data_IF_934681440017
#
_entry.id   IF_934681440017
#
_cell.length_a   1.000
_cell.length_b   1.000
_cell.length_c   1.000
_cell.angle_alpha   90.00
_cell.angle_beta   90.00
_cell.angle_gamma   90.00
#
_symmetry.space_group_name_H-M   'P 1'
#
loop_
_entity.id
_entity.type
_entity.pdbx_description
1 polymer ?
#
# COMPACT_ATOMS: atom_id res chain seq x y z
N UNK A 1 -7.33 6.21 28.05
CA UNK A 1 -6.13 7.12 28.25
C UNK A 1 -5.31 6.44 29.12
N UNK A 2 -5.36 6.28 30.21
CA UNK A 2 -4.67 5.47 31.28
C UNK A 2 -4.22 4.14 30.82
N UNK A 3 -5.20 3.01 30.21
CA UNK A 3 -4.67 1.56 29.78
C UNK A 3 -4.07 1.82 28.50
N UNK A 4 -4.16 2.94 28.04
CA UNK A 4 -3.40 3.05 26.44
C UNK A 4 -1.42 3.50 27.34
N UNK A 5 -1.69 4.46 28.02
CA UNK A 5 -0.27 4.46 28.31
C UNK A 5 0.25 3.60 29.49
N UNK A 6 -0.26 2.76 29.80
CA UNK A 6 0.15 1.73 30.39
C UNK A 6 0.69 0.58 29.16
N UNK A 7 0.03 0.47 28.64
CA UNK A 7 0.37 -0.58 27.36
C UNK A 7 1.83 -0.31 26.24
N UNK A 8 1.43 1.40 26.72
CA UNK A 8 2.75 1.73 25.39
C UNK A 8 3.92 1.67 26.38
N UNK A 9 4.18 1.98 27.87
CA UNK A 9 5.20 1.95 28.81
C UNK A 9 5.50 0.33 28.72
N UNK A 10 4.65 -0.81 28.80
CA UNK A 10 5.20 -2.10 28.28
C UNK A 10 5.42 -2.52 27.22
N UNK A 11 4.96 -2.27 26.31
CA UNK A 11 5.55 -2.47 24.76
C UNK A 11 7.13 -1.85 25.24
N UNK A 12 7.40 -0.55 25.34
CA UNK A 12 8.77 0.04 24.87
C UNK A 12 9.56 -0.26 26.19
N UNK A 13 9.46 -0.94 27.22
CA UNK A 13 10.17 -1.49 28.36
C UNK A 13 10.55 -2.88 27.81
N UNK A 14 9.85 -3.78 27.33
CA UNK A 14 9.97 -4.90 26.55
C UNK A 14 10.55 -5.15 25.42
N UNK A 15 10.83 -3.74 24.60
CA UNK A 15 11.27 -3.48 23.17
C UNK A 15 13.20 -2.88 23.81
N UNK A 16 12.88 -2.50 25.13
CA UNK A 16 14.49 -2.08 25.12
C UNK A 16 15.05 -2.78 26.68
N UNK A 17 14.20 -3.68 27.04
CA UNK A 17 14.96 -4.68 28.83
C UNK A 17 14.92 -6.10 27.77
N UNK A 18 14.29 -6.54 26.61
CA UNK A 18 14.48 -8.25 26.47
C UNK A 18 15.45 -8.16 25.58
N UNK A 19 16.38 -7.03 24.82
CA UNK A 19 17.17 -7.16 24.16
C UNK A 19 17.13 -7.70 22.64
N UNK A 20 15.89 -8.17 22.31
CA UNK A 20 15.26 -8.41 20.51
C UNK A 20 14.15 -8.00 20.22
N UNK A 21 13.88 -6.05 20.25
CA UNK A 21 13.71 -5.84 19.23
C UNK A 21 13.85 -5.87 18.02
N UNK A 22 13.90 -6.31 16.90
CA UNK A 22 14.04 -7.07 15.90
C UNK A 22 14.70 -6.20 14.94
N UNK A 23 14.60 -4.59 14.99
CA UNK A 23 15.10 -3.77 14.24
C UNK A 23 16.04 -2.82 15.20
N UNK A 24 15.62 -2.83 16.23
CA UNK A 24 16.33 -1.74 17.51
C UNK A 24 17.82 -1.79 17.27
N UNK A 25 18.54 -3.04 17.50
CA UNK A 25 19.59 -3.37 17.59
C UNK A 25 20.52 -2.79 16.00
N UNK A 26 20.08 -2.64 14.71
CA UNK A 26 20.61 -2.60 13.76
C UNK A 26 19.97 -1.17 13.19
N UNK A 27 19.36 -0.34 14.15
CA UNK A 27 19.08 1.21 13.51
C UNK A 27 20.44 1.98 12.96
N UNK A 28 21.45 1.70 13.47
CA UNK A 28 22.62 1.95 12.77
C UNK A 28 23.31 1.55 11.28
N UNK A 29 22.92 0.80 11.17
CA UNK A 29 22.72 -0.16 9.42
C UNK A 29 21.72 0.56 8.82
N UNK A 30 20.27 0.27 9.33
CA UNK A 30 19.61 0.92 8.31
C UNK A 30 19.73 2.06 8.00
N UNK A 31 19.89 3.12 9.02
CA UNK A 31 20.68 4.33 8.09
C UNK A 31 21.83 4.29 7.32
N UNK A 32 22.55 3.88 7.84
CA UNK A 32 23.74 3.66 6.51
C UNK A 32 23.19 3.31 5.05
N UNK A 33 22.64 2.31 5.27
CA UNK A 33 21.86 1.57 4.08
C UNK A 33 20.92 2.66 3.37
N UNK A 34 20.30 3.27 3.81
CA UNK A 34 19.64 4.70 3.64
C UNK A 34 20.43 5.53 2.33
N UNK A 35 21.79 5.86 3.40
CA UNK A 35 22.77 6.87 3.03
C UNK A 35 23.28 6.03 1.55
N UNK A 36 23.84 4.93 1.36
CA UNK A 36 24.77 4.33 0.39
C UNK A 36 23.66 4.14 -0.93
N UNK A 37 22.18 3.97 -0.11
CA UNK A 37 21.14 3.67 -1.39
C UNK A 37 20.58 5.59 -1.91
N UNK A 38 21.38 6.83 -1.02
CA UNK A 38 21.07 7.83 -1.54
C UNK A 38 22.52 8.55 -2.33
N UNK A 39 23.65 7.08 -2.16
CA UNK A 39 24.58 7.27 -2.47
C UNK A 39 26.03 8.12 -2.07
N UNK A 40 25.44 8.81 -0.62
CA UNK A 40 25.61 9.30 0.31
C UNK A 40 26.81 8.61 0.99
N UNK A 41 28.07 7.57 0.77
CA UNK A 41 28.69 7.03 1.61
C UNK A 41 30.02 7.95 1.98
N UNK A 42 30.18 7.17 3.16
CA UNK A 42 31.61 7.88 3.90
C UNK A 42 32.92 7.59 3.30
N UNK A 43 33.29 8.48 2.31
CA UNK A 43 35.07 8.13 2.06
C UNK A 43 35.65 7.56 2.54
N UNK A 44 35.44 8.12 4.22
CA UNK A 44 36.92 8.07 5.58
C UNK A 44 36.94 6.13 5.51
N UNK A 45 35.75 5.39 5.47
CA UNK A 45 35.91 3.89 5.58
C UNK A 45 37.05 3.39 4.51
N UNK A 46 37.56 4.23 3.32
CA UNK A 46 38.37 3.20 2.02
C UNK A 46 39.98 4.17 2.22
N UNK A 47 40.18 4.96 3.11
CA UNK A 47 41.19 5.71 2.73
C UNK A 47 42.36 4.65 3.57
N UNK A 48 41.64 3.62 4.56
CA UNK A 48 42.66 2.94 4.84
C UNK A 48 43.40 1.80 4.59
N UNK A 49 42.22 1.27 3.68
CA UNK A 49 42.41 -0.21 2.50
C UNK A 49 43.21 0.70 1.44
N UNK A 50 43.31 1.60 1.22
CA UNK A 50 44.46 1.99 -0.05
C UNK A 50 45.67 2.40 0.51
N UNK A 51 46.19 1.66 1.65
CA UNK A 51 47.47 2.07 2.78
C UNK A 51 47.61 3.84 2.94
N UNK A 52 46.42 4.78 3.00
CA UNK A 52 46.54 5.69 3.63
C UNK A 52 46.49 5.89 5.27
N UNK A 53 47.10 6.10 6.03
CA UNK A 53 47.29 6.18 7.21
C UNK A 53 46.69 7.57 7.39
N UNK A 54 45.55 7.72 8.17
CA UNK A 54 44.89 9.47 8.44
C UNK A 54 45.83 10.15 9.39
N UNK A 55 46.81 9.55 9.89
CA UNK A 55 47.66 10.63 11.26
C UNK A 55 49.49 11.11 9.94
N UNK A 56 49.47 10.98 9.09
CA UNK A 56 50.21 11.36 8.04
C UNK A 56 49.83 12.11 6.43
N UNK A 57 48.50 12.75 6.55
CA UNK A 57 47.60 13.14 6.03
C UNK A 57 48.83 14.57 5.13
N UNK A 58 49.37 15.41 5.78
CA UNK A 58 50.51 16.38 5.41
C UNK A 58 51.64 15.48 4.00
N UNK A 59 52.12 14.22 4.17
CA UNK A 59 53.68 13.63 3.27
C UNK A 59 52.88 12.65 2.29
N UNK A 60 51.86 12.44 1.91
CA UNK A 60 51.53 11.40 1.17
C UNK A 60 50.56 12.12 0.02
N UNK A 61 50.39 11.67 -1.23
CA UNK A 61 49.26 12.22 -2.26
C UNK A 61 47.84 12.39 -2.40
N UNK A 62 47.49 12.54 -0.99
CA UNK A 62 46.12 12.37 -0.93
C UNK A 62 45.91 13.37 -1.19
N UNK A 63 45.73 14.70 -1.17
CA UNK A 63 45.36 16.28 -1.46
C UNK A 63 44.89 16.59 -2.89
N UNK A 64 45.49 15.87 -3.62
CA UNK A 64 45.64 15.92 -5.24
C UNK A 64 44.57 14.51 -6.03
N UNK A 65 43.85 14.00 -5.08
CA UNK A 65 42.75 12.53 -5.71
C UNK A 65 41.85 13.03 -4.87
N UNK A 66 41.00 13.04 -5.92
CA UNK A 66 39.50 12.85 -5.87
C UNK A 66 38.72 11.88 -5.36
N UNK A 67 38.29 11.43 -3.93
CA UNK A 67 37.69 10.75 -3.36
C UNK A 67 36.27 10.70 -3.62
N UNK A 68 35.91 11.02 -4.43
CA UNK A 68 34.20 11.16 -4.60
C UNK A 68 33.87 9.70 -5.52
N UNK A 69 32.60 9.32 -4.64
CA UNK A 69 32.29 7.74 -4.64
C UNK A 69 31.39 8.02 -5.60
N UNK A 70 31.23 7.41 -6.94
CA UNK A 70 30.58 7.20 -8.35
C UNK A 70 29.27 6.94 -8.08
N UNK A 71 28.24 7.52 -7.65
CA UNK A 71 26.91 6.53 -7.27
C UNK A 71 26.59 5.93 -8.35
N UNK A 72 26.44 4.89 -8.39
CA UNK A 72 25.80 3.91 -9.83
C UNK A 72 24.28 3.34 -8.66
N UNK A 73 24.59 3.35 -7.39
CA UNK A 73 23.60 2.19 -6.98
C UNK A 73 21.98 2.74 -6.74
N UNK A 74 22.47 4.33 -6.55
CA UNK A 74 21.01 5.04 -6.44
C UNK A 74 20.07 5.17 -7.77
N UNK A 75 20.75 5.51 -9.13
CA UNK A 75 20.34 5.25 -10.41
C UNK A 75 19.52 3.78 -10.53
N UNK A 76 20.19 2.90 -10.18
CA UNK A 76 19.61 1.36 -10.35
C UNK A 76 18.13 1.01 -9.36
N UNK A 77 18.75 1.47 -8.08
CA UNK A 77 17.35 1.56 -6.93
C UNK A 77 15.70 2.81 -7.82
N UNK A 78 16.55 3.69 -7.78
CA UNK A 78 15.09 4.37 -8.62
C UNK A 78 14.27 3.74 -9.88
N UNK A 79 15.11 3.24 -10.58
CA UNK A 79 14.66 2.46 -11.53
C UNK A 79 13.59 1.56 -11.22
N UNK A 80 14.45 0.11 -10.14
CA UNK A 80 13.12 -0.61 -9.42
C UNK A 80 12.31 -0.23 -9.03
N UNK A 81 12.23 0.98 -7.99
CA UNK A 81 10.92 1.70 -7.57
C UNK A 81 10.17 1.93 -8.30
N UNK A 82 10.24 2.84 -9.60
CA UNK A 82 9.68 3.02 -10.47
C UNK A 82 8.86 1.93 -10.89
N UNK A 83 9.44 0.80 -11.58
CA UNK A 83 8.53 -0.33 -12.17
C UNK A 83 7.68 -1.05 -10.82
N UNK A 84 8.10 -0.77 -9.56
CA UNK A 84 7.18 -1.14 -8.53
C UNK A 84 5.92 -0.28 -8.33
N UNK A 85 6.20 1.52 -8.41
CA UNK A 85 5.14 1.94 -8.26
C UNK A 85 4.26 1.93 -9.63
N UNK A 86 4.71 2.03 -10.87
CA UNK A 86 3.89 2.12 -11.93
C UNK A 86 2.96 0.80 -12.10
N UNK A 87 2.86 0.07 -11.32
CA UNK A 87 1.72 -1.35 -10.85
C UNK A 87 0.71 -0.52 -10.35
N UNK A 88 -0.08 0.17 -11.19
CA UNK A 88 -1.58 0.97 -10.40
C UNK A 88 -2.16 -0.36 -9.34
N UNK A 89 -2.79 -0.45 -8.83
CA UNK A 89 -3.52 -1.26 -8.18
C UNK A 89 -4.47 -0.52 -7.59
N UNK A 90 -5.82 -0.66 -8.11
CA UNK A 90 -7.45 0.09 -7.91
C UNK A 90 -8.20 -0.84 -6.96
N UNK A 91 -8.16 -0.28 -5.81
CA UNK A 91 -9.47 -1.19 -4.85
C UNK A 91 -10.37 -1.70 -4.98
N UNK A 92 -10.62 -2.90 -5.06
CA UNK A 92 -11.73 -4.27 -6.19
C UNK A 92 -12.50 -4.64 -4.37
N UNK A 93 -13.82 -4.15 -4.65
CA UNK A 93 -14.29 -4.53 -3.10
C UNK A 93 -15.29 -5.48 -3.73
N UNK A 94 -15.58 -6.67 -3.41
CA UNK A 94 -16.61 -7.95 -3.16
C UNK A 94 -17.06 -8.19 -2.34
N UNK A 95 -19.03 -8.55 -2.70
CA UNK A 95 -19.45 -9.20 -1.61
C UNK A 95 -19.36 -10.06 -1.59
N UNK A 96 -19.15 -10.50 0.01
CA UNK A 96 -18.88 -12.06 0.63
C UNK A 96 -20.41 -13.29 1.06
N UNK A 97 -21.73 -12.05 1.05
CA UNK A 97 -22.42 -12.17 1.77
C UNK A 97 -23.37 -12.84 0.31
N UNK A 98 -23.99 -14.14 0.98
CA UNK A 98 -24.68 -15.17 0.08
C UNK A 98 -25.91 -14.82 -0.17
N UNK A 99 -26.70 -14.01 0.58
CA UNK A 99 -27.88 -12.57 -0.19
C UNK A 99 -27.49 -11.94 -0.89
N UNK A 100 -26.37 -11.27 -0.59
CA UNK A 100 -25.51 -10.41 -2.00
C UNK A 100 -25.48 -11.17 -3.30
N UNK A 101 -25.29 -12.12 -3.27
CA UNK A 101 -24.49 -12.83 -4.03
C UNK A 101 -26.39 -13.62 -5.16
N UNK A 102 -27.14 -13.62 -4.34
CA UNK A 102 -28.14 -14.06 -4.52
C UNK A 102 -28.78 -12.80 -5.33
N UNK A 103 -28.90 -11.47 -5.04
CA UNK A 103 -29.32 -10.18 -5.73
C UNK A 103 -28.41 -10.49 -7.07
N UNK A 104 -27.75 -10.84 -6.80
CA UNK A 104 -26.79 -10.34 -8.35
C UNK A 104 -26.97 -11.61 -9.20
N UNK A 105 -27.30 -12.87 -8.72
CA UNK A 105 -28.05 -13.80 -9.08
C UNK A 105 -29.29 -13.53 -10.03
N UNK A 106 -30.15 -12.90 -9.19
CA UNK A 106 -31.32 -12.69 -9.54
C UNK A 106 -31.74 -11.39 -10.71
N UNK A 107 -30.72 -10.74 -10.45
CA UNK A 107 -30.45 -9.69 -11.32
C UNK A 107 -29.98 -9.87 -12.65
N UNK A 108 -29.32 -10.97 -12.72
CA UNK A 108 -28.67 -11.34 -13.99
C UNK A 108 -29.81 -12.16 -14.66
N UNK A 109 -30.35 -13.20 -14.03
CA UNK A 109 -31.39 -14.06 -14.49
C UNK A 109 -32.54 -13.02 -14.85
N UNK A 110 -33.31 -11.79 -14.42
CA UNK A 110 -34.06 -10.74 -14.73
C UNK A 110 -33.60 -10.39 -16.14
N UNK A 111 -32.31 -10.27 -16.24
CA UNK A 111 -31.54 -9.56 -17.38
C UNK A 111 -31.48 -10.06 -18.37
N UNK A 112 -31.02 -11.59 -18.80
CA UNK A 112 -31.41 -12.77 -19.44
C UNK A 112 -32.37 -13.13 -19.69
N UNK A 113 -33.47 -13.03 -19.10
CA UNK A 113 -35.38 -13.62 -19.61
C UNK A 113 -35.60 -12.46 -20.28
N UNK A 114 -35.65 -10.96 -19.78
CA UNK A 114 -35.86 -9.76 -20.48
C UNK A 114 -35.49 -9.98 -22.03
N UNK A 115 -34.03 -10.18 -21.77
CA UNK A 115 -33.18 -9.95 -23.39
C UNK A 115 -33.87 -11.04 -24.28
N UNK A 116 -33.59 -12.47 -24.12
CA UNK A 116 -34.27 -13.57 -25.08
C UNK A 116 -35.96 -12.80 -25.57
N UNK A 117 -37.24 -11.90 -25.02
CA UNK A 117 -38.04 -11.96 -25.19
C UNK A 117 -38.32 -10.56 -25.37
N UNK A 118 -37.21 -9.86 -25.53
CA UNK A 118 -37.14 -8.21 -25.42
C UNK A 118 -38.35 -7.62 -27.03
N UNK A 119 -38.27 -8.48 -27.96
CA UNK A 119 -39.10 -7.67 -29.55
C UNK A 119 -40.63 -8.29 -28.90
N UNK A 120 -40.49 -9.60 -28.44
CA UNK A 120 -42.16 -9.62 -27.81
C UNK A 120 -42.87 -8.43 -26.58
N UNK A 121 -42.01 -8.51 -25.80
CA UNK A 121 -41.89 -7.82 -24.73
C UNK A 121 -42.52 -6.06 -25.25
N UNK A 122 -41.63 -5.68 -25.88
CA UNK A 122 -41.76 -4.15 -26.55
C UNK A 122 -42.73 -4.44 -27.66
N UNK A 123 -43.08 -5.49 -28.18
CA UNK A 123 -44.79 -5.35 -29.34
C UNK A 123 -46.02 -5.26 -28.06
N UNK A 124 -46.09 -6.03 -26.99
CA UNK A 124 -46.84 -6.11 -26.30
C UNK A 124 -47.07 -5.09 -25.80
N UNK A 125 -45.82 -4.17 -25.14
CA UNK A 125 -45.82 -3.31 -24.31
C UNK A 125 -46.65 -1.92 -24.99
N UNK A 126 -46.59 -2.47 -26.13
CA UNK A 126 -47.44 -1.02 -27.26
C UNK A 126 -48.46 -1.06 -27.29
N UNK A 127 -48.82 -2.52 -27.50
CA UNK A 127 -50.46 -2.76 -27.81
C UNK A 127 -51.44 -2.56 -26.31
N UNK A 128 -50.65 -3.09 -25.27
CA UNK A 128 -51.33 -2.91 -24.20
C UNK A 128 -50.99 -1.63 -23.02
N UNK A 129 -50.08 -0.71 -23.58
CA UNK A 129 -50.31 0.33 -22.80
C UNK A 129 -49.08 0.22 -21.46
N UNK A 130 -48.60 -0.38 -21.65
CA UNK A 130 -47.67 -1.22 -20.16
C UNK A 130 -46.57 -1.11 -20.73
N UNK A 131 -45.58 -0.63 -19.50
CA UNK A 131 -44.19 -1.57 -19.56
C UNK A 131 -43.73 -2.47 -18.63
N UNK A 132 -43.19 -3.25 -19.82
CA UNK A 132 -42.82 -4.32 -18.65
C UNK A 132 -40.84 -4.40 -18.80
N UNK A 133 -40.56 -3.12 -18.82
CA UNK A 133 -39.34 -3.29 -18.48
C UNK A 133 -38.93 -3.75 -16.73
N UNK A 134 -38.06 -4.69 -16.88
CA UNK A 134 -37.88 -4.61 -15.11
C UNK A 134 -37.20 -3.65 -14.42
N UNK A 135 -37.82 -3.33 -13.32
CA UNK A 135 -37.22 -2.40 -12.66
C UNK A 135 -35.60 -2.25 -12.28
N UNK A 136 -35.41 -0.78 -12.83
CA UNK A 136 -33.79 -0.50 -12.69
C UNK A 136 -32.85 -0.71 -13.78
N UNK A 137 -33.55 -1.33 -15.21
CA UNK A 137 -33.03 -1.50 -16.44
C UNK A 137 -33.15 -0.29 -17.51
N UNK A 138 -32.38 -0.12 -17.87
CA UNK A 138 -32.61 0.73 -19.24
C UNK A 138 -32.52 0.21 -20.50
N UNK A 139 -33.96 0.26 -21.08
CA UNK A 139 -34.20 -0.70 -22.58
C UNK A 139 -32.77 -0.51 -23.21
N UNK A 140 -32.26 0.75 -23.34
CA UNK A 140 -30.83 0.71 -24.25
C UNK A 140 -29.72 0.49 -23.92
N UNK A 141 -29.58 -0.08 -22.33
CA UNK A 141 -28.48 -1.27 -22.07
C UNK A 141 -28.32 -2.37 -22.26
N UNK A 142 -29.64 -2.87 -23.16
CA UNK A 142 -29.84 -4.13 -22.64
C UNK A 142 -28.92 -4.89 -23.88
N UNK A 143 -28.29 -5.72 -23.88
CA UNK A 143 -27.29 -6.25 -25.02
C UNK A 143 -28.49 -7.33 -25.90
N UNK A 144 -28.16 -7.55 -27.57
CA UNK A 144 -29.44 -8.27 -28.21
C UNK A 144 -28.89 -9.66 -28.44
N UNK A 145 -27.55 -10.27 -27.74
CA UNK A 145 -27.05 -11.45 -28.37
C UNK A 145 -26.42 -11.76 -26.64
N UNK A 146 -26.26 -13.29 -26.70
CA UNK A 146 -26.07 -14.36 -25.49
C UNK A 146 -24.72 -13.86 -25.51
N UNK A 147 -23.69 -13.31 -25.82
CA UNK A 147 -22.68 -13.39 -25.62
C UNK A 147 -22.48 -11.75 -24.88
N UNK A 148 -22.80 -11.10 -25.39
CA UNK A 148 -23.05 -9.67 -25.01
C UNK A 148 -23.30 -9.58 -23.61
N UNK A 149 -24.86 -10.28 -23.40
CA UNK A 149 -25.14 -10.56 -22.40
C UNK A 149 -24.27 -11.07 -21.34
N UNK A 150 -23.25 -11.88 -21.52
CA UNK A 150 -22.65 -12.41 -20.21
C UNK A 150 -21.28 -11.21 -20.19
N UNK A 151 -20.70 -10.22 -21.47
CA UNK A 151 -20.18 -9.24 -21.30
C UNK A 151 -21.19 -8.42 -20.06
N UNK A 152 -21.98 -8.21 -20.71
CA UNK A 152 -22.96 -7.06 -19.83
C UNK A 152 -23.22 -7.73 -18.07
N UNK A 153 -23.21 -8.59 -17.91
CA UNK A 153 -23.27 -9.36 -16.66
C UNK A 153 -22.05 -9.35 -15.57
N UNK A 154 -20.74 -9.44 -16.71
CA UNK A 154 -19.47 -9.46 -16.03
C UNK A 154 -19.52 -7.57 -15.62
N UNK A 155 -19.49 -7.30 -16.41
CA UNK A 155 -19.37 -5.35 -16.44
C UNK A 155 -20.16 -4.65 -15.61
N UNK A 156 -21.95 -4.92 -15.41
CA UNK A 156 -23.10 -4.48 -14.54
C UNK A 156 -23.19 -5.06 -13.03
N UNK A 157 -22.79 -6.36 -13.11
CA UNK A 157 -22.98 -6.67 -11.75
C UNK A 157 -22.06 -6.67 -10.14
N UNK A 158 -21.57 -5.22 -10.30
CA UNK A 158 -21.29 -4.67 -8.86
C UNK A 158 -22.51 -4.40 -8.62
N UNK A 159 -22.59 -4.46 -7.22
CA UNK A 159 -23.89 -3.91 -6.22
C UNK A 159 -23.44 -2.19 -6.08
N UNK A 160 -24.20 -1.53 -6.04
CA UNK A 160 -24.27 -0.04 -5.54
C UNK A 160 -23.33 0.41 -4.22
N UNK A 161 -23.64 -0.64 -3.53
CA UNK A 161 -23.23 -0.54 -1.96
C UNK A 161 -21.65 -1.25 -2.40
N UNK A 162 -20.97 -1.52 -3.41
CA UNK A 162 -19.49 -2.16 -3.64
C UNK A 162 -18.77 -1.24 -4.57
N UNK A 163 -19.66 -0.31 -5.43
CA UNK A 163 -19.22 1.41 -5.88
C UNK A 163 -18.84 2.08 -4.93
N UNK A 164 -20.01 2.41 -4.26
CA UNK A 164 -19.47 3.53 -3.10
C UNK A 164 -18.79 2.89 -2.26
N UNK A 165 -18.36 1.62 -1.75
CA UNK A 165 -16.98 1.66 -1.27
C UNK A 165 -15.88 1.69 -1.69
N UNK A 166 -15.76 1.31 -3.06
CA UNK A 166 -14.48 1.23 -3.35
C UNK A 166 -14.32 2.51 -3.89
N UNK A 167 -15.72 3.92 -3.79
CA UNK A 167 -15.46 5.29 -4.27
C UNK A 167 -14.53 6.05 -2.76
N UNK A 168 -15.71 5.45 -1.64
CA UNK A 168 -14.58 5.80 -0.42
C UNK A 168 -13.22 5.47 0.18
N UNK A 169 -12.78 4.32 -0.74
CA UNK A 169 -11.52 3.93 -0.14
C UNK A 169 -10.91 4.89 -0.98
N UNK A 170 -10.86 4.85 -2.10
CA UNK A 170 -10.61 5.61 -2.99
C UNK A 170 -10.21 6.96 -2.39
N UNK A 171 -11.12 7.96 -2.46
CA UNK A 171 -11.25 9.12 -1.72
C UNK A 171 -9.83 9.06 -0.04
N UNK A 172 -9.90 8.28 0.66
CA UNK A 172 -9.34 8.26 1.34
C UNK A 172 -7.93 8.04 1.60
N UNK A 173 -8.00 6.95 0.54
CA UNK A 173 -6.43 6.73 0.01
C UNK A 173 -5.50 8.02 -0.95
N UNK A 174 -6.46 8.64 -1.55
CA UNK A 174 -6.17 9.81 -2.41
C UNK A 174 -5.99 10.81 -0.82
N UNK A 175 -6.58 11.05 0.01
CA UNK A 175 -6.29 11.76 1.31
C UNK A 175 -5.05 11.84 1.73
N UNK A 176 -4.54 10.32 1.84
CA UNK A 176 -3.55 10.13 2.42
C UNK A 176 -2.39 10.35 1.87
N UNK A 177 -2.39 10.97 0.56
CA UNK A 177 -1.17 11.15 -0.50
C UNK A 177 -0.67 9.60 -0.89
N UNK A 178 -1.46 8.64 -0.97
CA UNK A 178 -0.59 6.83 -0.83
C UNK A 178 0.22 6.85 -1.98
N UNK A 179 -0.38 7.51 -3.21
CA UNK A 179 0.33 6.94 -4.37
C UNK A 179 1.86 7.73 -3.87
N UNK A 180 2.45 8.53 -3.41
CA UNK A 180 3.74 8.88 -3.05
C UNK A 180 3.84 8.20 -1.64
N UNK A 181 3.40 7.86 -0.48
CA UNK A 181 3.35 6.81 0.38
C UNK A 181 3.95 5.78 -0.15
N UNK A 182 3.42 5.31 -1.32
CA UNK A 182 3.39 3.70 -1.55
C UNK A 182 5.07 3.79 -2.76
N UNK A 183 5.49 4.81 -3.02
CA UNK A 183 6.57 4.93 -3.79
C UNK A 183 7.65 5.12 -2.44
N UNK A 184 6.98 6.06 -1.01
CA UNK A 184 8.61 5.91 -0.03
C UNK A 184 8.80 4.47 0.78
N UNK A 185 7.97 3.57 0.31
CA UNK A 185 6.87 2.57 0.83
C UNK A 185 8.13 1.34 -0.04
N UNK A 186 8.39 1.24 -1.19
CA UNK A 186 8.78 1.19 -2.50
C UNK A 186 10.27 1.19 -2.22
N UNK A 187 10.72 2.44 -2.01
CA UNK A 187 11.82 2.44 -1.79
C UNK A 187 12.49 2.07 -0.38
N UNK A 188 11.64 2.30 0.69
CA UNK A 188 12.63 1.21 1.76
C UNK A 188 12.88 -0.16 1.38
N UNK A 189 11.84 -0.60 0.39
CA UNK A 189 11.94 -1.94 0.19
C UNK A 189 13.07 -2.30 -0.36
N UNK A 190 13.44 -1.75 -1.38
CA UNK A 190 14.18 -1.73 -2.47
C UNK A 190 15.60 -1.53 -1.37
N UNK A 191 15.38 -0.57 -0.91
CA UNK A 191 17.07 -0.05 0.21
C UNK A 191 17.51 -0.85 1.02
N UNK A 192 16.42 -1.26 2.30
CA UNK A 192 16.90 -1.57 3.43
C UNK A 192 15.95 -3.40 3.07
N UNK A 193 15.07 -3.53 2.46
CA UNK A 193 14.54 -5.09 2.80
C UNK A 193 13.00 -5.40 3.25
N UNK A 194 12.80 -3.88 3.97
CA UNK A 194 11.37 -4.10 4.93
C UNK A 194 11.34 -2.67 4.97
N UNK A 195 9.79 -2.20 5.07
CA UNK A 195 8.91 -1.47 4.62
C UNK A 195 7.64 -1.40 5.98
N UNK A 196 7.45 -0.42 6.56
CA UNK A 196 5.99 -0.15 7.22
C UNK A 196 5.22 0.42 7.09
N UNK A 197 4.11 0.67 7.11
CA UNK A 197 3.25 1.88 7.19
C UNK A 197 1.99 1.19 8.42
N UNK A 198 1.60 2.70 9.21
CA UNK A 198 0.81 2.81 10.45
C UNK A 198 -0.49 2.95 9.70
N UNK A 199 -1.51 2.32 10.31
CA UNK A 199 -2.87 2.97 9.90
C UNK A 199 -3.45 3.27 11.19
N UNK A 200 -4.04 4.03 11.51
CA UNK A 200 -5.05 4.66 12.46
C UNK A 200 -6.42 5.60 11.92
N UNK A 201 -6.62 6.11 13.22
CA UNK A 201 -7.79 7.01 12.75
C UNK A 201 -7.36 8.67 13.67
N UNK A 202 -7.63 9.53 12.62
CA UNK A 202 -7.51 10.79 12.99
C UNK A 202 -7.95 11.37 14.31
N UNK A 203 -8.14 12.62 15.01
CA UNK A 203 -9.04 13.11 15.71
C UNK A 203 -10.31 13.33 15.19
N UNK A 204 -10.98 13.03 14.10
CA UNK A 204 -12.13 13.14 13.39
C UNK A 204 -12.73 11.83 12.66
N UNK A 205 -12.44 10.67 13.63
CA UNK A 205 -12.03 9.13 12.80
C UNK A 205 -12.10 8.96 11.10
N UNK A 206 -11.09 9.58 10.98
CA UNK A 206 -10.94 9.19 9.34
C UNK A 206 -9.69 7.93 9.39
N UNK A 207 -9.69 7.64 8.66
CA UNK A 207 -8.02 6.56 8.44
C UNK A 207 -7.25 7.89 8.05
N UNK A 208 -6.21 7.19 8.81
CA UNK A 208 -5.09 7.76 8.03
C UNK A 208 -3.67 6.47 7.99
N UNK A 209 -2.77 7.25 6.87
CA UNK A 209 -1.63 6.14 6.78
C UNK A 209 -0.81 6.79 6.75
N UNK A 210 0.62 6.68 7.24
CA UNK A 210 1.60 7.10 7.63
C UNK A 210 2.98 5.83 7.12
N UNK A 211 3.83 6.56 6.98
CA UNK A 211 5.30 5.65 6.86
C UNK A 211 6.00 5.43 8.25
N UNK A 212 6.21 4.08 8.54
CA UNK A 212 7.03 3.95 9.58
C UNK A 212 8.28 3.61 8.69
N UNK A 213 9.48 4.07 9.53
CA UNK A 213 10.78 3.52 9.11
C UNK A 213 11.55 2.59 10.14
N UNK A 214 11.72 1.28 9.67
CA UNK A 214 12.48 0.27 10.09
C UNK A 214 13.04 1.13 11.19
N UNK A 215 14.17 1.75 11.55
CA UNK A 215 14.51 2.39 12.49
C UNK A 215 13.56 2.80 13.56
N UNK A 216 12.75 2.94 13.59
CA UNK A 216 11.79 3.70 14.55
C UNK A 216 10.24 2.77 15.06
N UNK A 217 10.55 1.68 14.21
CA UNK A 217 9.38 0.38 14.52
C UNK A 217 9.93 -0.23 15.95
N UNK A 218 8.79 -0.83 16.68
CA UNK A 218 8.88 -1.98 17.61
C UNK A 218 7.94 -2.91 17.19
N UNK A 219 8.89 -4.40 17.27
CA UNK A 219 7.92 -5.12 17.14
C UNK A 219 9.01 -6.04 17.72
N UNK A 220 8.11 -7.26 18.04
CA UNK A 220 8.57 -8.73 18.35
C UNK A 220 9.11 -9.10 17.41
N UNK A 221 10.25 -10.32 17.89
CA UNK A 221 10.87 -11.27 16.91
C UNK A 221 9.89 -12.09 16.13
N UNK A 222 9.65 -11.98 15.18
CA UNK A 222 9.19 -13.00 14.01
C UNK A 222 9.78 -14.01 13.19
N UNK A 223 9.30 -14.66 13.00
CA UNK A 223 9.63 -15.76 11.92
C UNK A 223 8.61 -15.43 10.46
N UNK A 224 7.71 -14.72 10.64
CA UNK A 224 6.84 -14.71 9.79
C UNK A 224 7.46 -13.46 8.60
N UNK A 225 7.35 -13.48 7.81
CA UNK A 225 7.96 -11.97 6.86
C UNK A 225 6.72 -11.20 7.04
N UNK A 226 5.82 -11.32 6.90
CA UNK A 226 4.60 -10.31 6.75
C UNK A 226 3.89 -9.83 8.04
N UNK A 227 5.03 -10.68 9.29
CA UNK A 227 4.69 -10.05 11.05
C UNK A 227 2.95 -10.79 11.49
N UNK A 228 2.21 -11.85 10.57
CA UNK A 228 0.74 -11.73 11.01
C UNK A 228 0.83 -12.46 12.53
N UNK A 229 1.77 -12.87 12.83
CA UNK A 229 2.30 -13.74 14.21
C UNK A 229 2.61 -12.62 15.90
N UNK A 230 2.15 -10.88 14.95
CA UNK A 230 2.97 -10.40 16.33
C UNK A 230 1.96 -10.00 17.09
N UNK A 231 2.46 -10.04 18.39
CA UNK A 231 1.41 -9.98 19.71
C UNK A 231 1.24 -8.12 19.96
N UNK A 232 2.30 -7.26 19.58
CA UNK A 232 2.12 -6.00 19.59
C UNK A 232 2.80 -5.61 18.53
N UNK A 233 3.20 -4.41 18.14
CA UNK A 233 3.40 -3.42 16.88
C UNK A 233 3.23 -1.60 17.26
N UNK A 234 4.26 -1.39 17.37
CA UNK A 234 4.39 0.01 17.72
C UNK A 234 5.41 0.65 16.68
N UNK A 235 5.52 1.86 16.87
CA UNK A 235 6.66 3.22 16.45
C UNK A 235 7.35 4.64 17.30
N UNK A 236 8.38 4.61 17.46
CA UNK A 236 8.92 5.41 18.16
C UNK A 236 8.66 6.81 17.37
N UNK A 237 8.00 7.74 17.95
CA UNK A 237 8.09 9.33 17.17
C UNK A 237 8.70 10.28 18.28
N UNK A 238 10.14 10.50 17.51
CA UNK A 238 10.78 11.77 18.08
C UNK A 238 10.04 12.97 17.58
N UNK A 239 9.77 13.98 19.04
CA UNK A 239 9.37 15.01 18.92
C UNK A 239 10.82 15.66 19.03
N UNK A 240 11.24 16.72 18.26
CA UNK A 240 12.11 17.23 18.16
C UNK A 240 11.44 18.64 19.77
N UNK A 241 11.93 18.77 20.85
CA UNK A 241 11.38 19.61 21.44
C UNK A 241 11.93 21.03 21.10
N UNK A 242 11.25 22.01 20.29
CA UNK A 242 11.54 23.36 20.15
C UNK A 242 11.69 24.22 21.11
#
# INVERSE_FOLDING_TARGET
KEYGLKLAKAIYHNSTSSGNGLFYNEKEMYRTYIKYANGNQDIEQYKPLLGVNTKNINESMLPSIDWGIRNYATKKINVVVSKITNREYDPVVGAIDQMANDFKKDYNARVKAFSKDKAWLMEKGKQLGADFVPEGLDINSIPDNDAEIEIHALANNKLHSELELEMGIGYHLSRNDYDYLRTELAYDLVAIGVCGAWVGMDEHLNPIIKRIRPEDAIVPYTENPNFKNINYGGSIRRMTVG
#
